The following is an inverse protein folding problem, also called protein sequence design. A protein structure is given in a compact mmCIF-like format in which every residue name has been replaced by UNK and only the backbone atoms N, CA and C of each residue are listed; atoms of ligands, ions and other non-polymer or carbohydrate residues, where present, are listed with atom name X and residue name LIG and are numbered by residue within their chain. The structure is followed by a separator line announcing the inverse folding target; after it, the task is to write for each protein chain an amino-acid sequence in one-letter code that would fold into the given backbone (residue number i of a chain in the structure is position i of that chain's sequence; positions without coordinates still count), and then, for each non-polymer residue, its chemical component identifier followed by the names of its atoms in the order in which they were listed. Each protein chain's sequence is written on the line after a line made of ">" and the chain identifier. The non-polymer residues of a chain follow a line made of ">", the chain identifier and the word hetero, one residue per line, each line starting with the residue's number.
data_IF_285119722567
#
_entry.id   IF_285119722567
#
_cell.length_a   1.000
_cell.length_b   1.000
_cell.length_c   1.000
_cell.angle_alpha   90.00
_cell.angle_beta   90.00
_cell.angle_gamma   90.00
#
_symmetry.space_group_name_H-M   'P 1'
#
loop_
_entity.id
_entity.type
_entity.pdbx_description
1 polymer ?
#
# COMPACT_ATOMS: atom_id res chain seq x y z
N UNK A 1 25.71 0.52 4.04
CA UNK A 1 26.47 -0.68 4.33
C UNK A 1 25.21 -1.48 4.22
N UNK A 2 25.76 -3.00 4.14
CA UNK A 2 24.52 -3.67 3.88
C UNK A 2 24.69 -4.02 5.43
N UNK A 3 22.96 -4.81 6.45
CA UNK A 3 22.82 -5.25 7.20
C UNK A 3 23.72 -6.47 7.37
N UNK A 4 24.08 -6.92 8.23
CA UNK A 4 24.75 -8.41 8.59
C UNK A 4 23.56 -9.74 8.23
N UNK A 5 24.21 -10.47 7.59
CA UNK A 5 23.23 -11.34 6.99
C UNK A 5 22.01 -12.34 7.68
N UNK A 6 22.65 -12.49 9.42
CA UNK A 6 21.44 -12.73 10.42
C UNK A 6 20.66 -11.73 10.80
N UNK A 7 21.02 -10.34 10.94
CA UNK A 7 20.49 -9.46 11.53
C UNK A 7 18.92 -9.75 9.97
N UNK A 8 19.34 -9.23 8.89
CA UNK A 8 18.55 -8.91 7.78
C UNK A 8 17.86 -9.95 7.39
N UNK A 9 18.00 -11.77 7.66
CA UNK A 9 17.08 -12.50 7.85
C UNK A 9 16.29 -12.24 9.11
N UNK A 10 16.43 -11.85 10.46
CA UNK A 10 15.70 -11.85 11.18
C UNK A 10 15.01 -10.99 11.23
N UNK A 11 15.46 -9.36 10.77
CA UNK A 11 14.09 -8.78 10.11
C UNK A 11 13.42 -9.23 9.34
N UNK A 12 13.33 -9.99 8.25
CA UNK A 12 12.29 -10.46 7.18
C UNK A 12 11.35 -11.20 8.05
N UNK A 13 11.93 -12.05 9.32
CA UNK A 13 11.27 -12.89 9.71
C UNK A 13 10.36 -11.60 10.22
N UNK A 14 10.36 -11.11 11.30
CA UNK A 14 9.45 -10.36 12.20
C UNK A 14 8.63 -9.48 11.16
N UNK A 15 8.91 -8.68 9.56
CA UNK A 15 8.74 -8.15 8.95
C UNK A 15 7.63 -9.21 8.55
N UNK A 16 7.37 -10.24 8.15
CA UNK A 16 6.30 -11.43 7.98
C UNK A 16 5.55 -11.72 8.80
N UNK A 17 6.18 -11.94 10.20
CA UNK A 17 4.77 -11.79 11.19
C UNK A 17 4.02 -10.80 11.30
N UNK A 18 4.93 -9.48 11.30
CA UNK A 18 3.94 -8.26 11.21
C UNK A 18 2.76 -8.08 10.16
N UNK A 19 3.29 -8.60 8.58
CA UNK A 19 2.43 -8.35 7.27
C UNK A 19 1.24 -9.76 7.66
N UNK A 20 1.27 -10.79 8.58
CA UNK A 20 0.39 -11.92 8.33
C UNK A 20 -1.11 -11.28 9.46
N UNK A 21 -0.32 -9.88 10.34
CA UNK A 21 -1.27 -9.70 11.88
C UNK A 21 -1.95 -8.07 11.34
N UNK A 22 -1.15 -7.69 10.62
CA UNK A 22 -1.25 -6.20 10.86
C UNK A 22 -1.22 -5.08 12.19
N UNK A 23 -1.15 -3.73 11.86
CA UNK A 23 -1.23 -3.20 13.26
C UNK A 23 -2.16 -2.90 14.19
N UNK A 24 -3.47 -3.62 13.82
CA UNK A 24 -4.58 -3.48 14.89
C UNK A 24 -4.02 -3.58 15.99
N UNK A 25 -3.94 -2.54 17.25
CA UNK A 25 -3.59 -2.88 18.32
C UNK A 25 -4.12 -3.74 19.24
N UNK A 26 -5.21 -4.10 19.49
CA UNK A 26 -5.81 -5.68 20.03
C UNK A 26 -5.05 -6.54 19.00
N UNK A 27 -5.08 -6.83 17.76
CA UNK A 27 -4.26 -7.97 17.50
C UNK A 27 -2.90 -7.63 17.75
N UNK A 28 -2.60 -6.69 17.31
CA UNK A 28 -0.84 -7.32 18.12
C UNK A 28 -1.16 -7.70 19.50
N UNK A 29 -1.47 -6.77 20.53
CA UNK A 29 -1.38 -7.11 21.83
C UNK A 29 -1.51 -8.79 21.49
N UNK A 30 -2.93 -8.83 21.68
CA UNK A 30 -3.15 -10.32 21.45
C UNK A 30 -1.74 -11.27 21.28
N UNK A 31 -1.00 -11.05 19.89
CA UNK A 31 -0.09 -11.67 19.32
C UNK A 31 1.42 -11.92 20.10
N UNK A 32 1.53 -10.15 20.55
CA UNK A 32 2.82 -10.78 21.78
C UNK A 32 2.71 -10.94 22.98
N UNK A 33 1.15 -11.60 23.60
CA UNK A 33 1.53 -11.97 24.86
C UNK A 33 1.14 -13.68 23.93
N UNK A 34 0.54 -14.26 23.57
CA UNK A 34 0.22 -15.38 23.19
C UNK A 34 0.81 -16.18 21.87
N UNK A 35 1.16 -15.56 20.97
CA UNK A 35 1.70 -15.62 20.12
C UNK A 35 1.40 -16.83 18.97
N UNK A 36 -0.25 -16.81 19.38
CA UNK A 36 -1.59 -17.34 18.64
C UNK A 36 -1.81 -16.51 17.60
N UNK A 37 -0.96 -17.25 16.45
CA UNK A 37 -2.08 -16.46 14.78
C UNK A 37 -3.29 -16.58 14.67
N UNK A 38 -4.11 -17.68 15.02
CA UNK A 38 -5.43 -18.51 15.36
C UNK A 38 -6.36 -17.75 15.98
N UNK A 39 -5.86 -16.92 16.87
CA UNK A 39 -6.66 -15.59 17.80
C UNK A 39 -6.72 -14.61 17.09
N UNK A 40 -4.90 -14.18 16.59
CA UNK A 40 -5.29 -12.88 15.17
C UNK A 40 -5.98 -12.86 14.58
N UNK A 41 -6.54 -14.04 13.65
CA UNK A 41 -7.19 -14.03 12.83
C UNK A 41 -8.83 -13.83 12.95
N UNK A 42 -9.26 -14.58 13.91
CA UNK A 42 -10.32 -13.98 14.74
C UNK A 42 -10.85 -12.80 15.41
N UNK A 43 -9.70 -12.15 15.67
CA UNK A 43 -10.34 -10.82 16.21
C UNK A 43 -9.75 -9.88 14.63
N UNK A 44 -9.26 -10.11 13.97
CA UNK A 44 -9.12 -9.82 12.10
C UNK A 44 -10.24 -9.90 12.06
N UNK A 45 -11.22 -10.90 11.95
CA UNK A 45 -12.48 -11.31 11.36
C UNK A 45 -13.62 -10.25 12.31
N UNK A 46 -13.50 -10.08 13.66
CA UNK A 46 -14.48 -9.49 14.53
C UNK A 46 -14.28 -8.08 14.19
N UNK A 47 -13.15 -7.56 13.83
CA UNK A 47 -13.23 -5.95 13.29
C UNK A 47 -13.76 -5.72 12.02
N UNK A 48 -12.99 -7.05 10.97
CA UNK A 48 -14.28 -6.63 9.76
C UNK A 48 -15.62 -6.55 9.94
N UNK A 49 -16.26 -7.52 11.01
CA UNK A 49 -17.50 -7.79 10.89
C UNK A 49 -18.26 -6.26 11.67
N UNK A 50 -17.47 -5.69 12.61
CA UNK A 50 -17.77 -4.28 13.51
C UNK A 50 -17.62 -3.24 13.03
N UNK A 51 -16.82 -2.83 11.94
CA UNK A 51 -16.64 -2.12 10.55
C UNK A 51 -18.24 -1.65 9.87
N UNK A 52 -18.51 -3.16 9.24
CA UNK A 52 -19.66 -3.49 8.61
C UNK A 52 -20.99 -3.22 9.18
N UNK A 53 -20.73 -3.51 11.07
CA UNK A 53 -22.12 -3.31 11.33
C UNK A 53 -22.42 -1.85 12.04
N UNK A 54 -20.94 -0.87 12.09
CA UNK A 54 -20.94 0.65 12.65
C UNK A 54 -21.21 1.09 11.29
N UNK A 55 -21.47 1.11 10.07
CA UNK A 55 -21.56 1.89 8.58
C UNK A 55 -23.18 2.67 8.43
N UNK A 56 -23.98 1.91 9.31
CA UNK A 56 -25.28 2.42 9.41
C UNK A 56 -25.39 3.59 10.56
N UNK A 57 -24.51 3.95 11.26
CA UNK A 57 -24.59 5.23 12.38
C UNK A 57 -23.96 6.59 10.97
N UNK A 58 -23.31 6.05 10.42
CA UNK A 58 -22.71 7.26 9.06
C UNK A 58 -22.90 7.51 8.12
N UNK A 59 -24.16 6.86 7.34
CA UNK A 59 -25.04 6.91 6.62
C UNK A 59 -26.57 7.09 6.74
N UNK A 60 -26.95 8.60 6.71
CA UNK A 60 -28.17 9.28 6.56
C UNK A 60 -29.16 8.30 5.86
N UNK A 61 -28.89 7.65 4.50
CA UNK A 61 -29.80 7.13 3.16
C UNK A 61 -29.06 5.44 3.52
N UNK A 62 -30.40 4.78 3.35
CA UNK A 62 -29.90 3.24 3.23
C UNK A 62 -29.67 2.95 2.14
N UNK A 63 -29.49 3.57 0.79
CA UNK A 63 -29.17 3.46 -0.36
C UNK A 63 -27.97 3.53 -0.41
N UNK A 64 -27.19 4.42 0.36
CA UNK A 64 -25.49 4.37 0.69
C UNK A 64 -24.73 3.44 1.58
N UNK A 65 -25.38 2.85 2.36
CA UNK A 65 -24.67 1.47 2.82
C UNK A 65 -24.68 0.24 2.05
N UNK A 66 -25.81 -0.03 1.33
CA UNK A 66 -25.35 -0.97 0.28
C UNK A 66 -23.83 -0.85 -0.59
N UNK A 67 -23.65 0.12 -0.92
CA UNK A 67 -22.43 0.91 -1.58
C UNK A 67 -21.56 0.74 -0.73
N UNK A 68 -21.03 1.62 0.51
CA UNK A 68 -20.41 1.08 1.27
C UNK A 68 -19.86 0.22 1.28
N UNK A 69 -21.02 -0.76 1.96
CA UNK A 69 -20.61 -2.28 2.17
C UNK A 69 -19.72 -3.00 1.07
N UNK A 70 -20.25 -2.77 -0.73
CA UNK A 70 -19.90 -3.53 -1.81
C UNK A 70 -18.88 -2.98 -2.05
N UNK A 71 -18.10 -1.62 -1.52
CA UNK A 71 -17.00 -0.91 -1.62
C UNK A 71 -15.89 -1.59 -1.20
N UNK A 72 -16.46 -1.74 0.41
CA UNK A 72 -15.14 -2.29 1.10
C UNK A 72 -15.15 -3.94 1.11
N UNK A 73 -16.08 -4.76 1.07
CA UNK A 73 -15.71 -5.98 0.97
C UNK A 73 -14.90 -6.48 -0.31
N UNK A 74 -14.62 -5.50 -1.74
CA UNK A 74 -13.87 -5.61 -3.04
C UNK A 74 -12.77 -4.88 -2.74
N UNK A 75 -12.66 -4.03 -2.31
CA UNK A 75 -11.15 -3.12 -2.25
C UNK A 75 -10.11 -4.12 -1.62
N UNK A 76 -9.79 -5.22 -1.03
CA UNK A 76 -9.02 -5.92 -0.51
C UNK A 76 -8.27 -6.65 -1.84
N UNK A 77 -9.34 -7.17 -2.64
CA UNK A 77 -8.42 -7.62 -3.50
C UNK A 77 -8.43 -6.94 -4.76
N UNK A 78 -8.47 -5.73 -4.58
CA UNK A 78 -8.08 -4.77 -6.16
C UNK A 78 -6.76 -4.05 -5.62
N UNK A 79 -6.41 -3.95 -4.33
CA UNK A 79 -5.23 -3.49 -3.75
C UNK A 79 -4.01 -3.72 -5.21
N UNK A 80 -2.76 -2.79 -5.13
CA UNK A 80 -2.27 -2.44 -6.37
C UNK A 80 -2.61 -2.35 -7.64
N UNK A 81 -3.79 -2.57 -7.71
CA UNK A 81 -4.35 -2.48 -9.07
C UNK A 81 -5.28 -1.08 -9.53
N UNK A 82 -5.16 -0.70 -10.33
CA UNK A 82 -6.35 0.90 -10.96
C UNK A 82 -7.70 -0.09 -10.65
N UNK A 83 -7.93 0.88 -9.68
CA UNK A 83 -9.50 0.71 -9.44
C UNK A 83 -10.25 1.07 -10.89
N UNK A 84 -11.29 -0.18 -10.70
CA UNK A 84 -11.99 0.00 -12.03
C UNK A 84 -13.69 0.02 -11.13
N UNK A 85 -14.04 0.50 -11.36
CA UNK A 85 -16.16 0.61 -10.39
C UNK A 85 -16.82 -0.92 -11.04
N UNK A 86 -16.60 -1.32 -12.95
CA UNK A 86 -16.71 -2.48 -12.82
C UNK A 86 -16.29 -3.65 -12.69
N UNK A 87 -15.40 -3.81 -12.28
CA UNK A 87 -14.88 -4.76 -11.19
C UNK A 87 -15.35 -5.20 -9.67
N UNK A 88 -16.05 -3.85 -9.37
CA UNK A 88 -16.64 -4.25 -8.13
C UNK A 88 -18.21 -4.78 -8.37
N UNK A 89 -18.67 -4.15 -9.11
CA UNK A 89 -20.63 -4.01 -10.08
C UNK A 89 -20.26 -4.13 -11.26
N UNK A 90 -21.11 -4.51 -12.19
CA UNK A 90 -21.52 -4.47 -13.30
C UNK A 90 -23.25 -3.50 -13.11
N UNK A 91 -23.62 -3.96 -12.13
CA UNK A 91 -25.24 -3.47 -12.18
C UNK A 91 -25.30 -1.81 -11.11
N UNK A 92 -24.52 -1.99 -10.47
CA UNK A 92 -24.41 -0.61 -9.82
C UNK A 92 -23.94 0.47 -10.31
N UNK A 93 -24.18 1.37 -10.80
CA UNK A 93 -23.50 2.38 -11.63
C UNK A 93 -22.51 2.99 -10.88
N UNK A 94 -21.50 3.45 -11.28
CA UNK A 94 -19.95 4.33 -10.97
C UNK A 94 -20.57 5.45 -9.40
N UNK A 95 -21.24 6.25 -10.23
CA UNK A 95 -21.51 7.26 -8.97
C UNK A 95 -21.83 7.03 -7.70
N UNK A 96 -22.27 5.56 -7.56
CA UNK A 96 -23.44 5.05 -5.81
C UNK A 96 -21.81 4.51 -5.59
N UNK A 97 -21.23 3.81 -6.19
CA UNK A 97 -19.73 3.29 -5.48
C UNK A 97 -18.99 3.88 -5.31
N UNK A 98 -18.92 5.02 -5.94
CA UNK A 98 -18.22 6.61 -6.08
C UNK A 98 -18.30 6.98 -4.82
N UNK A 99 -19.78 7.18 -4.09
CA UNK A 99 -19.71 8.22 -3.15
C UNK A 99 -19.77 7.30 -1.81
N UNK A 100 -19.71 5.73 -1.83
CA UNK A 100 -19.28 4.83 -0.75
C UNK A 100 -18.10 4.68 -0.34
N UNK A 101 -17.16 4.98 -1.75
CA UNK A 101 -15.42 5.33 -1.64
C UNK A 101 -15.40 6.63 -0.74
N UNK A 102 -15.76 7.56 -1.26
CA UNK A 102 -15.57 8.98 -1.02
C UNK A 102 -15.90 8.97 0.91
N UNK A 103 -16.95 7.78 1.26
CA UNK A 103 -16.79 7.89 2.22
C UNK A 103 -16.27 7.42 3.46
N UNK A 104 -15.55 6.05 3.05
CA UNK A 104 -14.48 5.43 2.86
C UNK A 104 -13.44 6.22 3.54
N UNK A 105 -12.98 7.15 2.51
CA UNK A 105 -11.73 7.84 2.40
C UNK A 105 -11.89 8.81 3.58
N UNK A 106 -12.95 9.79 3.56
CA UNK A 106 -13.47 10.45 4.44
C UNK A 106 -13.69 10.17 6.41
N UNK A 107 -13.64 8.37 6.57
CA UNK A 107 -13.35 7.75 7.49
C UNK A 107 -11.86 6.98 7.73
N UNK A 108 -11.03 7.60 6.55
CA UNK A 108 -9.94 6.96 6.77
C UNK A 108 -9.61 5.54 6.97
N UNK A 109 -10.66 4.92 6.20
CA UNK A 109 -10.70 3.61 6.40
C UNK A 109 -9.81 2.94 4.89
N UNK A 110 -9.81 3.89 3.95
CA UNK A 110 -9.12 3.49 2.72
C UNK A 110 -8.37 4.75 2.21
N UNK A 111 -7.33 4.78 1.27
CA UNK A 111 -6.67 5.97 1.22
C UNK A 111 -6.50 5.84 -0.36
N UNK A 112 -6.76 6.85 -1.31
CA UNK A 112 -6.32 7.20 -2.49
C UNK A 112 -4.75 7.30 -3.52
N UNK A 113 -4.81 6.60 -4.15
CA UNK A 113 -3.48 7.13 -4.64
C UNK A 113 -3.56 7.38 -6.17
N UNK A 114 -3.42 8.49 -6.34
CA UNK A 114 -3.72 9.17 -8.08
C UNK A 114 -2.92 8.82 -9.06
N UNK A 115 -3.35 8.30 -10.10
CA UNK A 115 -1.98 8.61 -10.81
C UNK A 115 -1.67 10.09 -11.73
N UNK A 116 -0.18 10.04 -12.36
CA UNK A 116 0.09 11.22 -12.37
C UNK A 116 1.22 10.77 -13.46
N UNK A 117 1.68 11.70 -14.50
CA UNK A 117 2.23 11.29 -15.63
C UNK A 117 3.68 12.14 -15.31
N UNK A 118 3.61 13.14 -14.79
CA UNK A 118 4.33 14.08 -14.54
C UNK A 118 5.07 15.10 -13.21
N UNK A 119 6.00 15.99 -13.18
CA UNK A 119 5.95 16.63 -11.93
C UNK A 119 5.55 18.08 -13.00
N UNK A 120 5.04 19.27 -11.61
CA UNK A 120 4.54 18.88 -10.34
C UNK A 120 3.58 17.68 -10.15
N UNK A 121 3.11 17.42 -8.88
CA UNK A 121 2.50 15.97 -9.24
C UNK A 121 0.49 16.89 -9.12
N UNK A 122 0.85 17.32 -8.46
CA UNK A 122 -0.52 18.25 -8.14
C UNK A 122 -1.15 19.15 -9.01
N UNK A 123 -0.49 19.31 -10.35
CA UNK A 123 -0.87 19.49 -11.59
C UNK A 123 -1.36 18.86 -12.34
N UNK A 124 -0.71 17.34 -12.23
CA UNK A 124 -0.61 16.20 -13.26
C UNK A 124 -1.65 14.93 -13.15
N UNK A 125 -1.71 15.18 -12.18
CA UNK A 125 -2.63 14.03 -11.63
C UNK A 125 -3.82 14.11 -12.40
N UNK A 126 -4.70 13.05 -12.56
CA UNK A 126 -5.57 12.34 -13.08
C UNK A 126 -7.01 11.67 -11.84
N UNK A 127 -7.75 12.81 -11.40
CA UNK A 127 -8.66 12.02 -10.32
C UNK A 127 -9.28 10.95 -10.55
N UNK A 128 -9.55 10.46 -12.16
CA UNK A 128 -10.56 9.54 -12.57
C UNK A 128 -9.57 8.18 -12.54
N UNK A 129 -8.15 8.53 -12.57
CA UNK A 129 -7.48 7.01 -12.69
C UNK A 129 -6.80 6.68 -11.07
N UNK A 130 -6.56 5.81 -9.84
CA UNK A 130 -6.30 5.80 -9.20
C UNK A 130 -6.40 4.19 -8.38
N UNK A 131 -5.08 4.02 -7.69
CA UNK A 131 -5.26 2.98 -6.64
C UNK A 131 -6.12 3.09 -5.28
N UNK A 132 -6.53 2.22 -4.64
CA UNK A 132 -6.96 2.32 -3.12
C UNK A 132 -6.03 1.37 -2.30
N UNK A 133 -5.68 1.66 -1.22
CA UNK A 133 -4.93 0.78 -0.10
C UNK A 133 -6.25 0.78 0.91
N UNK A 134 -6.23 -0.13 1.28
CA UNK A 134 -6.94 -0.91 2.69
C UNK A 134 -6.34 0.06 3.99
N UNK A 135 -7.08 0.20 5.12
CA UNK A 135 -6.89 0.62 6.23
C UNK A 135 -5.51 -0.07 6.89
N UNK A 136 -5.32 -1.71 6.86
CA UNK A 136 -4.82 -2.63 7.85
C UNK A 136 -4.37 -3.24 6.81
N UNK A 137 -2.72 -3.69 7.27
CA UNK A 137 -2.96 -5.05 5.93
C UNK A 137 -3.13 -6.21 6.61
N UNK A 138 -3.46 -6.42 7.92
CA UNK A 138 -3.49 -7.42 8.20
C UNK A 138 -5.03 -7.75 8.21
N UNK A 139 -5.93 -6.57 8.37
CA UNK A 139 -7.58 -6.68 7.72
C UNK A 139 -7.82 -6.57 6.68
N UNK A 140 -6.92 -6.24 5.07
CA UNK A 140 -6.71 -6.26 3.79
C UNK A 140 -6.75 -7.91 4.11
N UNK A 141 -5.17 -8.78 4.23
CA UNK A 141 -5.05 -10.06 4.19
C UNK A 141 -6.21 -10.79 4.64
N UNK A 142 -6.77 -10.71 5.65
CA UNK A 142 -7.87 -11.36 6.14
C UNK A 142 -9.24 -11.31 5.45
N UNK A 143 -9.55 -10.17 4.96
CA UNK A 143 -10.29 -10.11 4.09
C UNK A 143 -10.39 -10.86 2.39
N UNK A 144 -9.27 -11.04 2.32
CA UNK A 144 -8.64 -12.14 1.10
C UNK A 144 -8.47 -13.19 1.47
N UNK A 145 -8.91 -13.67 2.46
CA UNK A 145 -9.02 -15.39 2.94
C UNK A 145 -7.52 -15.95 3.31
N UNK A 146 -6.44 -14.82 3.72
CA UNK A 146 -5.90 -15.71 4.08
C UNK A 146 -5.25 -16.73 4.90
N UNK A 147 -4.58 -17.76 4.14
CA UNK A 147 -4.16 -19.03 4.24
C UNK A 147 -2.99 -18.88 5.26
N UNK A 148 -3.22 -19.01 6.95
CA UNK A 148 -1.74 -18.60 7.72
C UNK A 148 -1.07 -19.61 7.66
N UNK A 149 -1.58 -20.85 7.26
CA UNK A 149 -0.85 -21.93 7.72
C UNK A 149 0.49 -21.65 6.35
N UNK A 150 0.08 -21.45 4.96
CA UNK A 150 0.62 -21.67 3.99
C UNK A 150 1.87 -20.55 4.36
N UNK A 151 1.63 -18.98 4.60
CA UNK A 151 1.88 -17.93 5.19
C UNK A 151 2.94 -18.16 6.35
N UNK A 152 2.96 -19.04 7.36
CA UNK A 152 3.99 -19.93 8.46
C UNK A 152 4.84 -21.05 7.32
N UNK A 153 4.63 -21.33 6.20
CA UNK A 153 5.09 -22.60 6.01
C UNK A 153 5.73 -22.82 4.87
N UNK A 154 5.55 -21.48 4.08
CA UNK A 154 5.91 -20.91 2.79
C UNK A 154 6.58 -19.72 2.61
N UNK A 155 7.78 -19.70 3.43
CA UNK A 155 8.52 -18.67 3.18
C UNK A 155 9.03 -18.02 2.15
N UNK A 156 8.72 -18.47 1.08
CA UNK A 156 9.25 -18.10 -0.05
C UNK A 156 8.17 -17.40 -1.03
N UNK A 157 7.03 -17.88 -1.42
CA UNK A 157 6.20 -18.02 -2.30
C UNK A 157 4.85 -17.33 -1.66
N UNK A 158 4.39 -16.42 -1.13
CA UNK A 158 3.80 -15.59 -0.48
C UNK A 158 2.81 -15.46 -1.84
N UNK A 159 1.99 -16.07 -2.45
CA UNK A 159 1.09 -15.60 -3.45
C UNK A 159 0.29 -14.83 -4.01
N UNK A 160 0.38 -13.63 -3.20
CA UNK A 160 -0.29 -12.04 -3.46
C UNK A 160 1.06 -10.96 -2.58
N UNK A 161 2.30 -11.03 -2.74
CA UNK A 161 3.41 -10.55 -2.24
C UNK A 161 3.76 -9.28 -2.77
N UNK A 162 3.39 -9.06 -4.65
CA UNK A 162 3.16 -8.13 -4.66
C UNK A 162 2.30 -6.90 -4.65
N UNK A 163 0.92 -7.03 -4.30
CA UNK A 163 -0.17 -6.19 -3.80
C UNK A 163 -0.09 -5.73 -2.10
N UNK A 164 0.53 -7.05 -1.65
CA UNK A 164 0.87 -7.04 0.40
C UNK A 164 1.90 -5.87 0.31
N UNK A 165 2.82 -6.01 -0.25
CA UNK A 165 4.45 -5.16 -0.44
C UNK A 165 3.96 -3.52 -0.44
N UNK A 166 3.13 -3.63 -1.91
CA UNK A 166 2.22 -2.13 -2.03
C UNK A 166 2.07 -1.70 -1.28
N UNK A 167 0.78 -2.25 -0.73
CA UNK A 167 -0.31 -2.27 0.93
C UNK A 167 0.84 -1.59 1.62
N UNK A 168 2.03 -2.56 2.40
CA UNK A 168 2.76 -1.80 3.59
C UNK A 168 3.04 -0.48 2.94
N UNK A 169 3.61 -0.82 2.16
CA UNK A 169 5.08 0.72 1.73
C UNK A 169 3.96 2.06 1.46
N UNK A 170 2.49 1.68 0.60
CA UNK A 170 1.80 2.97 1.21
C UNK A 170 1.41 2.85 2.74
N UNK A 171 1.22 1.90 3.30
CA UNK A 171 0.97 2.64 4.69
C UNK A 171 1.96 3.08 5.65
N UNK A 172 2.99 2.58 5.28
CA UNK A 172 4.01 3.40 5.74
C UNK A 172 4.36 4.69 5.20
N UNK A 173 3.92 5.12 3.77
CA UNK A 173 3.92 6.44 3.56
C UNK A 173 3.10 7.33 4.20
N UNK A 174 1.88 6.92 4.51
CA UNK A 174 0.65 7.34 5.45
C UNK A 174 0.74 7.96 6.76
N UNK A 175 1.76 6.71 7.46
CA UNK A 175 2.33 6.73 9.06
C UNK A 175 2.88 7.82 8.95
N UNK A 176 3.78 8.29 7.84
CA UNK A 176 4.90 9.32 7.68
C UNK A 176 4.85 10.33 7.06
N UNK A 177 3.22 10.75 7.20
CA UNK A 177 3.10 11.68 6.42
C UNK A 177 2.88 12.82 7.60
N UNK A 178 3.05 14.39 7.28
CA UNK A 178 3.29 14.93 8.56
C UNK A 178 1.49 15.72 8.61
N UNK A 179 0.93 14.94 9.41
CA UNK A 179 -0.83 15.78 9.78
C UNK A 179 -1.50 16.43 9.01
N UNK A 180 -1.57 16.59 7.65
CA UNK A 180 -2.11 16.64 6.30
C UNK A 180 -2.40 15.44 5.96
N UNK A 181 -3.99 15.31 5.24
CA UNK A 181 -4.42 14.41 4.77
C UNK A 181 -3.39 14.57 2.94
N UNK A 182 -2.41 14.30 3.03
CA UNK A 182 -1.51 14.23 1.79
C UNK A 182 -1.95 13.07 0.91
N UNK A 183 -2.32 14.09 -0.47
CA UNK A 183 -2.67 13.05 -1.18
C UNK A 183 -1.05 12.13 -2.08
N UNK A 184 -1.07 10.59 -2.28
CA UNK A 184 -0.63 9.78 -2.10
C UNK A 184 -0.57 10.15 -4.16
N UNK A 185 0.12 9.58 -5.10
CA UNK A 185 0.43 9.55 -6.14
C UNK A 185 1.17 8.27 -6.50
N UNK A 186 1.05 7.67 -7.94
CA UNK A 186 1.82 6.57 -8.51
C UNK A 186 1.96 7.24 -9.95
N UNK A 187 3.37 6.79 -10.85
CA UNK A 187 3.35 7.01 -11.81
C UNK A 187 3.04 6.36 -13.04
N UNK A 188 2.17 6.83 -14.22
CA UNK A 188 1.61 6.10 -15.40
C UNK A 188 2.28 7.03 -16.62
N UNK A 189 2.90 6.22 -17.20
CA UNK A 189 3.15 6.75 -18.92
C UNK A 189 1.78 7.34 -19.35
N UNK A 190 1.58 8.38 -20.42
CA UNK A 190 0.49 8.80 -20.80
C UNK A 190 0.70 8.62 -22.39
N UNK A 191 1.04 6.43 -22.51
CA UNK A 191 1.18 6.57 -24.04
C UNK A 191 0.46 5.64 -24.22
N UNK A 192 -0.66 5.42 -25.15
CA UNK A 192 -1.48 4.21 -25.56
C UNK A 192 -0.21 3.03 -25.86
N UNK A 193 -1.13 1.92 -24.82
CA UNK A 193 -0.06 0.26 -25.51
C UNK A 193 1.07 0.59 -24.12
N UNK A 194 1.03 1.29 -23.44
CA UNK A 194 2.16 1.22 -22.36
C UNK A 194 1.90 1.14 -21.02
N UNK A 195 2.54 0.10 -20.50
CA UNK A 195 2.33 -0.81 -19.16
C UNK A 195 3.45 -0.10 -18.17
N UNK A 196 4.19 1.16 -18.03
CA UNK A 196 5.26 1.56 -17.36
C UNK A 196 4.98 2.28 -16.67
N UNK A 197 5.07 1.55 -15.02
CA UNK A 197 4.06 2.46 -13.77
C UNK A 197 5.15 2.40 -12.84
N UNK A 198 5.29 3.29 -11.91
CA UNK A 198 6.13 3.17 -10.62
C UNK A 198 5.11 3.74 -9.60
N UNK A 199 5.25 2.52 -8.83
CA UNK A 199 3.82 2.41 -7.17
C UNK A 199 4.06 3.21 -6.69
N UNK A 200 4.92 4.14 -6.57
CA UNK A 200 4.34 5.55 -5.71
C UNK A 200 5.44 6.91 -6.04
N UNK A 201 5.18 7.97 -5.53
CA UNK A 201 5.94 9.25 -5.86
C UNK A 201 5.41 9.79 -4.76
N UNK A 202 6.95 10.58 -3.96
CA UNK A 202 6.71 11.01 -2.55
C UNK A 202 7.47 12.56 -3.14
N UNK A 203 6.58 13.12 -2.70
CA UNK A 203 6.93 14.81 -3.30
C UNK A 203 7.68 15.19 -1.38
N UNK A 204 8.53 16.14 -1.34
CA UNK A 204 9.29 16.87 -0.53
C UNK A 204 9.56 18.33 -0.92
N UNK A 205 10.48 18.78 -0.17
CA UNK A 205 11.26 19.87 -0.47
C UNK A 205 11.95 20.36 -1.33
N UNK A 206 12.61 19.14 -1.98
CA UNK A 206 13.95 19.06 -2.68
C UNK A 206 12.98 18.26 -3.92
N UNK A 207 12.06 18.17 -4.12
CA UNK A 207 11.47 17.31 -5.12
C UNK A 207 10.78 16.56 -5.33
N UNK A 208 10.98 15.35 -6.06
CA UNK A 208 10.05 14.28 -6.21
C UNK A 208 11.38 13.12 -6.02
N UNK A 209 10.72 11.65 -4.99
CA UNK A 209 11.19 10.67 -4.86
C UNK A 209 10.43 9.34 -5.31
N UNK A 210 10.93 9.15 -6.22
CA UNK A 210 10.01 7.88 -7.14
C UNK A 210 10.43 6.77 -6.46
N UNK A 211 9.15 5.86 -5.62
CA UNK A 211 9.76 4.48 -5.07
C UNK A 211 8.79 3.08 -6.20
N UNK A 212 9.38 2.20 -6.36
CA UNK A 212 9.32 1.06 -6.86
C UNK A 212 9.38 -0.15 -6.00
N UNK A 213 8.03 -0.98 -6.07
CA UNK A 213 8.19 -1.64 -4.87
C UNK A 213 8.07 -3.29 -5.56
N UNK A 214 9.13 -3.93 -4.84
CA UNK A 214 9.09 -5.85 -5.26
C UNK A 214 8.97 -6.37 -4.53
N UNK A 215 7.98 -7.32 -4.82
CA UNK A 215 8.03 -8.62 -3.85
C UNK A 215 9.44 -9.89 -3.72
N UNK A 216 9.83 -9.97 -4.44
CA UNK A 216 11.24 -10.28 -4.82
C UNK A 216 12.34 -9.75 -5.04
N UNK A 217 13.41 -10.58 -5.00
CA UNK A 217 14.84 -9.96 -5.48
C UNK A 217 14.98 -9.55 -6.96
N UNK A 218 14.24 -10.56 -7.68
CA UNK A 218 14.39 -10.41 -9.12
C UNK A 218 13.82 -8.86 -9.88
N UNK A 219 14.34 -8.23 -10.88
CA UNK A 219 13.43 -7.67 -11.67
C UNK A 219 14.08 -6.50 -12.20
N UNK A 220 14.34 -6.15 -13.53
CA UNK A 220 14.70 -5.24 -14.01
C UNK A 220 13.81 -3.96 -13.82
N UNK A 221 14.05 -2.68 -13.53
CA UNK A 221 13.56 -1.77 -12.91
C UNK A 221 13.77 -0.72 -14.27
N UNK A 222 12.53 -1.37 -15.04
CA UNK A 222 12.68 -0.51 -16.50
C UNK A 222 11.93 0.63 -16.36
N UNK A 223 10.78 0.63 -15.78
CA UNK A 223 9.70 1.76 -15.20
C UNK A 223 10.27 2.76 -14.34
N UNK A 224 11.16 2.49 -13.50
CA UNK A 224 11.83 3.29 -12.45
C UNK A 224 13.15 4.06 -13.69
N UNK A 225 13.95 3.22 -14.63
CA UNK A 225 14.44 3.92 -15.06
C UNK A 225 14.48 4.80 -16.50
N UNK A 226 13.04 4.61 -17.10
CA UNK A 226 12.32 5.55 -17.68
C UNK A 226 11.85 6.57 -17.38
N UNK A 227 11.18 6.41 -16.02
CA UNK A 227 10.99 7.87 -15.00
C UNK A 227 12.08 8.64 -14.88
N UNK A 228 13.22 8.46 -14.74
CA UNK A 228 14.43 8.64 -14.23
C UNK A 228 15.15 9.38 -15.56
N UNK A 229 14.83 8.51 -16.24
CA UNK A 229 15.86 9.44 -17.87
C UNK A 229 14.66 10.71 -18.54
N UNK A 230 13.38 10.53 -18.13
CA UNK A 230 12.54 11.22 -18.49
C UNK A 230 12.24 12.47 -17.81
N UNK A 231 12.71 12.58 -16.51
CA UNK A 231 12.83 13.71 -15.75
C UNK A 231 13.82 13.79 -15.14
N UNK A 232 15.08 14.45 -15.75
CA UNK A 232 16.70 15.09 -15.30
C UNK A 232 16.48 15.56 -13.54
N UNK A 233 15.92 16.48 -13.12
CA UNK A 233 15.66 16.73 -12.32
C UNK A 233 15.58 15.47 -10.92
N UNK A 234 14.85 14.47 -11.19
CA UNK A 234 15.06 13.77 -10.18
C UNK A 234 15.92 12.60 -10.27
N UNK A 235 17.23 13.43 -9.42
CA UNK A 235 18.04 12.99 -8.47
C UNK A 235 18.76 11.17 -8.70
N UNK A 236 17.49 10.93 -7.85
CA UNK A 236 17.62 9.40 -7.44
C UNK A 236 16.36 8.73 -7.26
N UNK A 237 15.94 7.14 -7.31
CA UNK A 237 14.88 7.05 -7.22
C UNK A 237 15.18 5.52 -5.98
N UNK A 238 14.02 5.02 -5.31
CA UNK A 238 14.42 3.96 -4.42
C UNK A 238 13.49 2.86 -4.37
N UNK A 239 14.25 1.50 -4.53
CA UNK A 239 13.79 0.28 -4.71
C UNK A 239 13.42 -0.41 -3.23
N UNK A 240 12.25 -0.88 -3.17
CA UNK A 240 11.63 -1.53 -1.71
C UNK A 240 11.44 -3.16 -2.15
N UNK A 241 12.09 -3.42 -1.52
CA UNK A 241 12.28 -4.97 -1.74
C UNK A 241 12.67 -5.60 -0.57
N UNK A 242 12.73 -7.13 -0.23
CA UNK A 242 13.33 -8.24 0.72
C UNK A 242 14.87 -8.02 -0.05
N UNK A 243 15.65 -7.99 -0.84
CA UNK A 243 17.04 -7.34 -0.61
C UNK A 243 17.26 -6.43 0.66
N UNK A 244 18.56 -6.84 0.77
CA UNK A 244 19.84 -6.03 1.87
C UNK A 244 19.66 -4.49 0.69
N UNK A 245 20.19 -3.48 1.73
CA UNK A 245 20.62 -2.40 1.53
C UNK A 245 21.50 -2.33 -0.10
N UNK A 246 21.63 -2.05 -1.05
CA UNK A 246 22.46 -1.85 -2.17
C UNK A 246 22.06 -0.34 -2.51
N UNK A 247 23.32 0.59 -3.37
CA UNK A 247 23.40 1.45 -3.85
C UNK A 247 23.91 0.93 -5.87
N UNK A 248 23.22 1.05 -6.80
CA UNK A 248 23.40 0.68 -8.02
C UNK A 248 23.26 1.84 -8.59
N UNK A 249 23.93 2.76 -9.42
CA UNK A 249 23.61 3.64 -10.52
C UNK A 249 22.96 4.98 -9.51
N UNK A 250 21.89 5.60 -9.76
CA UNK A 250 20.78 6.48 -9.44
C UNK A 250 19.73 6.06 -8.89
N UNK A 251 19.73 4.56 -8.37
CA UNK A 251 18.57 3.95 -7.72
C UNK A 251 19.44 3.36 -6.18
N UNK A 252 18.71 3.33 -4.92
CA UNK A 252 18.96 2.91 -3.78
C UNK A 252 17.93 2.11 -3.37
N UNK A 253 18.46 0.53 -3.14
CA UNK A 253 17.96 -0.25 -2.77
C UNK A 253 17.31 -0.54 -1.03
N UNK A 254 16.33 -0.39 -0.36
CA UNK A 254 15.65 0.02 0.42
C UNK A 254 15.03 -1.14 1.30
N UNK A 255 15.84 -2.67 2.08
CA UNK A 255 14.19 -3.41 2.57
C UNK A 255 13.31 -2.82 3.09
N UNK A 256 12.55 -3.63 2.82
CA UNK A 256 10.87 -3.53 3.15
C UNK A 256 10.80 -3.29 5.00
N UNK A 257 11.02 -3.70 5.58
CA UNK A 257 11.28 -3.76 6.90
C UNK A 257 12.16 -2.16 7.52
N UNK A 258 12.75 -1.44 6.83
CA UNK A 258 13.45 -0.83 6.79
C UNK A 258 12.82 1.13 6.60
N UNK A 259 11.90 0.66 5.32
CA UNK A 259 11.42 1.60 4.87
C UNK A 259 10.72 3.00 5.73
N UNK A 260 10.26 2.69 6.79
CA UNK A 260 9.16 3.32 7.50
C UNK A 260 10.54 4.31 8.23
N UNK A 261 11.86 3.71 9.04
CA UNK A 261 12.64 4.40 9.39
C UNK A 261 13.77 5.15 8.05
N UNK A 262 14.01 4.98 7.22
CA UNK A 262 14.36 6.06 5.84
C UNK A 262 13.51 7.04 5.41
N UNK A 263 11.95 6.80 5.75
CA UNK A 263 11.07 8.02 5.49
C UNK A 263 11.34 8.94 6.60
N UNK A 264 11.16 8.53 7.65
CA UNK A 264 11.89 9.43 8.67
C UNK A 264 13.06 10.43 8.91
N UNK A 265 14.21 9.59 8.21
CA UNK A 265 15.19 10.11 7.98
C UNK A 265 15.40 11.12 6.95
N UNK A 266 14.87 10.88 5.66
CA UNK A 266 14.90 11.85 4.40
C UNK A 266 13.94 12.86 4.91
N UNK A 267 12.68 12.86 5.84
CA UNK A 267 12.19 14.15 6.17
C UNK A 267 13.53 15.22 6.87
N UNK A 268 13.86 14.70 8.15
CA UNK A 268 15.04 15.68 8.84
C UNK A 268 15.70 15.70 7.60
N UNK A 269 16.52 15.16 7.04
CA UNK A 269 17.12 15.43 5.70
C UNK A 269 16.78 16.98 4.89
N UNK A 270 15.34 16.94 4.55
CA UNK A 270 14.50 17.83 4.13
C UNK A 270 14.19 19.36 5.16
N UNK A 271 14.23 19.41 5.82
CA UNK A 271 14.46 20.08 7.01
C UNK A 271 15.10 21.12 7.39
#
# INVERSE_FOLDING_TARGET
>A
MPFPEALHNKAISLLKEYLAIGGMPQVVASYIEDQDYLRCQELLTDLLESYLKDFPKYSSKHSDLKYIDTVFSRIPHLVGNQFKFVQISRDIQSKYLRSGLDLLDKADLVKFIYKTSGIPLGANYNPQRFKVLFIDIGLMQRACDLNIARWITDSYNLINAGPVSEQFVGQEICANANFKREKLYYWARDKSGSSAEVDYLIEHLSGVTPVEVKAGTSGRLKSMQLLLKSNPDISEGIKVSLDNFEKENNIQSIPLYAFGSWLEKSRDLSR
#
